data_IF_224548668019
#
_entry.id   IF_224548668019
#
_cell.length_a   1.000
_cell.length_b   1.000
_cell.length_c   1.000
_cell.angle_alpha   90.00
_cell.angle_beta   90.00
_cell.angle_gamma   90.00
#
_symmetry.space_group_name_H-M   'P 1'
#
loop_
_entity.id
_entity.type
_entity.pdbx_description
1 polymer ?
#
# COMPACT_ATOMS: atom_id res chain seq x y z
N UNK A 1 -6.82 0.13 -15.49
CA UNK A 1 -5.78 -0.25 -16.71
C UNK A 1 -5.34 -1.53 -16.03
N UNK A 2 -6.01 -3.09 -16.64
CA UNK A 2 -5.57 -4.31 -15.67
C UNK A 2 -4.14 -4.59 -16.51
N UNK A 3 -3.09 -5.15 -15.55
CA UNK A 3 -1.73 -5.00 -15.79
C UNK A 3 -1.58 -6.89 -16.27
N UNK A 4 -2.49 -7.76 -15.82
CA UNK A 4 -3.00 -8.80 -16.70
C UNK A 4 -0.98 -9.10 -16.32
N UNK A 5 -0.95 -9.70 -15.21
CA UNK A 5 -0.34 -10.69 -14.54
C UNK A 5 -0.11 -12.13 -14.93
N UNK A 6 1.12 -12.36 -15.58
CA UNK A 6 0.83 -14.20 -15.84
C UNK A 6 0.96 -14.94 -14.97
N UNK A 7 0.36 -15.63 -14.38
CA UNK A 7 0.65 -17.02 -13.38
C UNK A 7 2.29 -17.44 -12.96
N UNK A 8 2.88 -17.08 -13.86
CA UNK A 8 4.42 -17.43 -13.55
C UNK A 8 4.94 -15.97 -12.27
N UNK A 9 4.67 -14.71 -13.04
CA UNK A 9 4.85 -13.43 -12.26
C UNK A 9 4.30 -13.36 -10.75
N UNK A 10 2.81 -13.82 -11.13
CA UNK A 10 2.08 -14.05 -9.35
C UNK A 10 2.90 -15.27 -8.73
N UNK A 11 3.57 -15.93 -9.23
CA UNK A 11 4.06 -16.64 -8.58
C UNK A 11 5.13 -16.31 -7.69
N UNK A 12 6.02 -15.90 -8.61
CA UNK A 12 7.56 -15.00 -8.27
C UNK A 12 7.12 -13.97 -6.93
N UNK A 13 6.16 -12.90 -7.23
CA UNK A 13 5.48 -11.61 -6.52
C UNK A 13 5.55 -12.73 -4.97
N UNK A 14 4.60 -13.95 -5.10
CA UNK A 14 4.42 -14.84 -3.82
C UNK A 14 5.61 -15.46 -3.08
N UNK A 15 6.92 -15.79 -3.89
CA UNK A 15 8.09 -16.81 -3.52
C UNK A 15 8.78 -15.44 -2.93
N UNK A 16 8.95 -13.82 -3.44
CA UNK A 16 9.54 -13.08 -2.60
C UNK A 16 8.91 -12.58 -1.61
N UNK A 17 7.71 -12.93 -1.47
CA UNK A 17 7.22 -12.56 -0.27
C UNK A 17 7.71 -13.48 1.15
N UNK A 18 7.12 -14.99 0.58
CA UNK A 18 7.82 -15.81 1.64
C UNK A 18 8.94 -15.66 1.35
N UNK A 19 10.32 -15.17 1.33
CA UNK A 19 11.67 -14.97 1.63
C UNK A 19 11.83 -13.74 2.39
N UNK A 20 11.10 -12.50 2.05
CA UNK A 20 11.27 -11.24 3.37
C UNK A 20 10.61 -11.59 4.72
N UNK A 21 9.33 -12.49 4.56
CA UNK A 21 8.92 -12.60 5.75
C UNK A 21 9.11 -14.34 6.58
N UNK A 22 8.91 -14.92 5.91
CA UNK A 22 9.79 -16.70 6.29
C UNK A 22 8.28 -16.83 7.16
N UNK A 23 6.90 -16.11 6.68
CA UNK A 23 5.81 -16.73 7.59
C UNK A 23 4.74 -17.20 6.40
N UNK A 24 3.61 -17.80 6.93
CA UNK A 24 2.65 -17.81 6.24
C UNK A 24 1.45 -16.59 6.44
N UNK A 25 1.79 -15.22 7.17
CA UNK A 25 0.96 -13.84 7.62
C UNK A 25 0.99 -13.66 6.33
N UNK A 26 -0.41 -13.36 5.88
CA UNK A 26 -0.97 -12.10 4.72
C UNK A 26 -0.02 -11.05 5.09
N UNK A 27 0.04 -9.90 3.88
CA UNK A 27 0.49 -8.54 4.00
C UNK A 27 -0.02 -7.65 3.84
N UNK A 28 0.37 -6.17 4.37
CA UNK A 28 0.04 -4.77 3.90
C UNK A 28 0.91 -4.30 3.11
N UNK A 29 0.53 -4.06 1.55
CA UNK A 29 1.87 -2.98 1.28
C UNK A 29 1.46 -1.67 2.00
N UNK A 30 2.39 -0.86 2.00
CA UNK A 30 2.65 0.64 2.19
C UNK A 30 3.46 1.40 0.96
N UNK A 31 3.71 1.90 0.90
CA UNK A 31 3.84 2.66 -0.27
C UNK A 31 3.99 4.29 0.54
N UNK A 32 5.61 4.72 0.68
CA UNK A 32 5.35 6.03 1.40
C UNK A 32 5.90 6.96 0.57
N UNK A 33 5.75 7.17 -0.25
CA UNK A 33 6.37 8.14 -0.82
C UNK A 33 5.26 9.12 -1.50
N UNK A 34 5.70 10.56 -1.81
CA UNK A 34 4.72 11.70 -2.94
C UNK A 34 5.56 12.13 -3.10
N UNK A 35 4.73 13.02 -4.54
CA UNK A 35 5.34 14.47 -4.75
C UNK A 35 4.72 15.32 -4.32
N UNK A 36 5.46 16.69 -4.51
CA UNK A 36 4.93 18.43 -4.16
C UNK A 36 3.41 18.24 -2.86
N UNK A 37 2.32 18.73 -3.19
CA UNK A 37 1.65 18.72 -2.02
C UNK A 37 0.67 17.46 -1.41
N UNK A 38 1.03 16.93 -1.97
CA UNK A 38 0.99 15.68 -1.74
C UNK A 38 1.45 14.28 -0.78
N UNK A 39 2.42 14.88 -0.48
CA UNK A 39 3.26 14.67 0.59
C UNK A 39 2.92 14.69 2.35
N UNK A 40 2.98 13.32 2.69
CA UNK A 40 2.46 13.76 4.07
C UNK A 40 3.90 13.27 4.80
N UNK A 41 3.65 14.21 6.00
CA UNK A 41 4.90 14.33 6.94
C UNK A 41 5.51 12.57 7.16
N UNK A 42 6.81 12.86 7.08
CA UNK A 42 7.38 11.50 7.71
C UNK A 42 6.45 11.19 9.18
N UNK A 43 6.52 12.08 10.57
CA UNK A 43 5.65 11.98 11.50
C UNK A 43 4.04 10.86 11.65
N UNK A 44 3.40 11.44 10.30
CA UNK A 44 2.29 11.14 9.83
C UNK A 44 2.43 9.59 9.87
N UNK A 45 3.12 9.30 8.27
CA UNK A 45 3.50 7.67 8.20
C UNK A 45 3.97 7.31 9.25
N UNK A 46 4.87 7.44 10.11
CA UNK A 46 5.43 6.69 11.42
C UNK A 46 4.47 6.55 12.36
N UNK A 47 3.37 7.81 12.29
CA UNK A 47 2.29 7.42 13.62
C UNK A 47 0.98 6.33 13.20
N UNK A 48 1.45 6.43 11.70
CA UNK A 48 -0.26 5.11 10.90
C UNK A 48 0.47 4.23 10.73
N UNK A 49 1.87 3.86 10.41
CA UNK A 49 3.01 2.42 10.37
C UNK A 49 2.72 2.13 12.11
N UNK A 50 2.58 2.10 13.04
CA UNK A 50 2.95 2.02 14.16
C UNK A 50 1.19 1.29 14.82
N UNK A 51 0.54 2.44 14.30
CA UNK A 51 -1.18 2.46 14.45
C UNK A 51 -1.56 0.64 13.54
N UNK A 52 -1.19 0.61 12.39
CA UNK A 52 -1.27 -0.46 11.40
C UNK A 52 -0.57 -1.31 12.08
N UNK A 53 0.80 -1.53 12.79
CA UNK A 53 1.00 -2.92 13.49
C UNK A 53 0.60 -3.32 14.75
N UNK A 54 -0.24 -2.37 15.53
CA UNK A 54 -0.86 -2.94 16.97
C UNK A 54 -2.05 -3.20 16.13
N UNK A 55 -2.76 -2.91 15.25
CA UNK A 55 -4.19 -3.09 14.69
C UNK A 55 -4.01 -4.33 14.40
N UNK A 56 -3.20 -4.73 12.95
CA UNK A 56 -3.00 -6.00 12.02
C UNK A 56 -1.85 -6.86 12.61
N UNK A 57 -1.53 -7.09 14.12
CA UNK A 57 -0.53 -7.89 14.74
C UNK A 57 -0.34 -8.99 13.91
N UNK A 58 -1.73 -9.40 13.38
CA UNK A 58 -1.21 -11.20 12.76
C UNK A 58 -1.34 -11.42 11.09
N UNK A 59 -0.38 -9.90 10.37
CA UNK A 59 -0.17 -9.42 9.18
C UNK A 59 1.10 -9.04 9.14
N UNK A 60 2.31 -9.18 7.86
CA UNK A 60 3.26 -9.02 7.41
C UNK A 60 2.35 -7.49 6.80
N UNK A 61 3.68 -6.01 7.21
CA UNK A 61 3.73 -4.90 6.89
C UNK A 61 4.92 -5.06 5.82
N UNK A 62 4.74 -4.65 4.88
CA UNK A 62 5.56 -4.53 3.31
C UNK A 62 6.11 -3.22 3.19
N UNK A 63 7.01 -2.51 3.09
CA UNK A 63 6.94 -1.27 2.41
C UNK A 63 7.83 -0.84 1.10
N UNK A 64 7.27 -0.55 0.18
CA UNK A 64 7.53 -0.72 -1.33
C UNK A 64 8.31 0.85 -1.06
N UNK A 65 9.56 0.86 -1.64
CA UNK A 65 10.58 2.10 -1.85
C UNK A 65 10.46 2.35 -3.23
N UNK A 66 10.26 4.03 -3.02
CA UNK A 66 10.30 4.42 -4.71
C UNK A 66 12.26 4.56 -5.00
N UNK A 67 12.08 4.81 -6.22
CA UNK A 67 13.63 4.54 -6.79
C UNK A 67 14.87 5.69 -6.29
N UNK A 68 14.32 6.26 -5.82
CA UNK A 68 14.97 7.36 -4.90
C UNK A 68 15.69 6.73 -3.43
N UNK A 69 15.12 5.56 -3.06
CA UNK A 69 15.52 5.24 -1.84
C UNK A 69 15.14 5.75 -0.31
N UNK A 70 13.92 6.26 -0.53
CA UNK A 70 13.62 7.06 0.63
C UNK A 70 12.01 6.20 1.63
N UNK A 71 12.47 6.18 2.91
CA UNK A 71 11.62 5.75 3.20
C UNK A 71 10.61 6.91 4.51
N UNK A 72 9.41 6.90 4.25
CA UNK A 72 8.48 7.75 5.48
C UNK A 72 8.82 7.55 6.64
N UNK A 73 8.73 5.94 7.05
CA UNK A 73 8.86 5.20 8.16
C UNK A 73 10.43 4.89 8.66
N UNK A 74 11.43 5.79 8.20
CA UNK A 74 12.89 5.32 8.55
C UNK A 74 13.27 4.01 8.75
N UNK A 75 12.89 3.17 7.37
CA UNK A 75 13.11 1.90 7.01
C UNK A 75 12.41 0.75 8.42
N UNK A 76 11.80 1.28 9.26
CA UNK A 76 11.31 0.95 9.99
C UNK A 76 10.76 -0.62 10.02
N UNK A 77 10.08 -0.46 8.89
CA UNK A 77 9.03 -1.47 8.26
C UNK A 77 10.35 -2.66 7.31
N UNK A 78 9.45 -3.81 7.23
CA UNK A 78 10.54 -4.64 6.01
C UNK A 78 10.02 -3.88 4.71
N UNK A 79 11.05 -3.57 4.23
CA UNK A 79 11.14 -2.99 2.48
C UNK A 79 11.66 -4.02 1.81
N UNK A 80 10.72 -3.19 0.42
CA UNK A 80 11.31 -3.52 -1.21
C UNK A 80 11.79 -3.11 -2.35
N UNK A 81 12.42 -3.29 -2.90
CA UNK A 81 12.70 -1.95 -4.44
C UNK A 81 13.16 -3.08 -5.26
N UNK A 82 12.12 -2.70 -6.39
CA UNK A 82 12.59 -2.94 -7.60
C UNK A 82 12.57 -2.24 -8.87
N UNK A 83 13.41 -2.10 -9.71
CA UNK A 83 13.33 -1.36 -11.19
C UNK A 83 11.99 -1.99 -12.07
N UNK A 84 11.76 -2.99 -11.47
CA UNK A 84 10.31 -3.92 -12.99
C UNK A 84 9.22 -3.72 -12.38
N UNK A 85 8.66 -3.15 -12.91
CA UNK A 85 7.21 -2.30 -12.27
C UNK A 85 5.73 -3.85 -12.55
N UNK A 86 6.32 -4.77 -13.23
CA UNK A 86 5.64 -5.86 -13.57
C UNK A 86 5.63 -6.98 -11.64
N UNK A 87 7.33 -7.40 -11.26
CA UNK A 87 7.79 -7.75 -10.08
C UNK A 87 6.65 -6.93 -8.99
N UNK A 88 7.03 -5.66 -8.98
CA UNK A 88 6.42 -4.83 -8.02
C UNK A 88 4.49 -4.58 -8.08
N UNK A 89 3.85 -4.87 -9.00
CA UNK A 89 2.26 -6.00 -8.74
C UNK A 89 2.52 -6.56 -8.62
N UNK A 90 3.52 -8.18 -9.21
CA UNK A 90 3.04 -9.39 -8.81
C UNK A 90 3.47 -9.05 -7.46
N UNK A 91 3.96 -8.70 -6.72
CA UNK A 91 4.26 -8.42 -5.19
C UNK A 91 2.77 -8.27 -4.49
N UNK A 92 2.40 -7.26 -5.21
CA UNK A 92 0.98 -6.44 -4.72
C UNK A 92 0.06 -7.18 -4.96
N UNK A 93 -0.37 -8.40 -5.51
CA UNK A 93 -1.52 -8.90 -6.43
C UNK A 93 -1.16 -9.97 -5.16
N UNK A 94 -0.43 -10.08 -4.43
CA UNK A 94 0.05 -11.53 -3.57
C UNK A 94 -0.60 -11.32 -2.16
N UNK A 95 -0.99 -9.36 -1.85
CA UNK A 95 -1.20 -9.14 -0.71
C UNK A 95 -2.99 -8.70 -0.29
N UNK A 96 -3.15 -8.39 1.04
CA UNK A 96 -4.35 -7.95 1.16
C UNK A 96 -4.71 -6.85 0.92
N UNK A 97 -4.24 -5.53 1.01
CA UNK A 97 -4.37 -4.16 0.54
C UNK A 97 -2.91 -3.19 0.23
N UNK A 98 -3.04 -2.83 -0.39
CA UNK A 98 -2.02 -1.94 -0.40
C UNK A 98 -2.28 -0.15 0.25
N UNK A 99 -1.69 0.64 0.49
CA UNK A 99 -1.66 2.40 1.32
C UNK A 99 -1.19 3.04 0.67
N UNK A 100 -1.09 3.83 0.03
CA UNK A 100 0.21 4.48 -0.76
C UNK A 100 -0.82 5.46 -0.86
N UNK A 101 -0.06 7.08 -0.70
CA UNK A 101 -0.52 8.26 -0.70
C UNK A 101 -0.53 8.30 -2.74
N UNK A 102 -1.22 9.43 -3.28
CA UNK A 102 -1.69 9.65 -4.48
C UNK A 102 0.04 10.03 -5.74
N UNK A 103 0.35 8.74 -6.48
CA UNK A 103 1.18 8.59 -7.01
C UNK A 103 1.03 7.55 -7.66
N UNK A 104 2.17 7.34 -8.35
CA UNK A 104 2.71 6.17 -9.64
C UNK A 104 2.28 4.83 -9.48
N UNK A 105 2.88 5.15 -8.02
CA UNK A 105 2.67 3.27 -7.23
C UNK A 105 0.92 2.60 -6.64
N UNK A 106 0.33 3.71 -6.55
CA UNK A 106 -0.89 3.63 -6.15
C UNK A 106 -2.04 3.21 -7.60
N UNK A 107 -1.49 3.95 -8.65
CA UNK A 107 -2.09 3.64 -9.85
C UNK A 107 -1.69 1.80 -10.36
N UNK A 108 -0.49 1.63 -10.23
CA UNK A 108 0.25 0.50 -10.12
C UNK A 108 -0.73 -0.31 -9.17
N UNK A 109 -1.04 -0.32 -7.94
CA UNK A 109 -1.64 -0.95 -6.82
C UNK A 109 -3.09 -1.12 -7.81
N UNK A 110 -3.62 -0.24 -8.41
CA UNK A 110 -4.65 -0.47 -9.02
C UNK A 110 -4.97 -1.09 -10.63
N UNK A 111 -3.91 -1.52 -10.81
CA UNK A 111 -3.87 -2.41 -11.98
C UNK A 111 -3.48 -3.80 -11.77
N UNK A 112 -3.79 -4.09 -10.77
CA UNK A 112 -3.96 -5.63 -9.86
C UNK A 112 -5.14 -5.95 -9.20
N UNK A 113 -5.25 -7.16 -8.87
CA UNK A 113 -6.76 -7.30 -7.84
C UNK A 113 -6.52 -7.42 -6.88
N UNK A 114 -5.24 -6.09 -5.88
CA UNK A 114 -5.41 -6.06 -4.74
C UNK A 114 -6.15 -5.18 -4.66
N UNK A 115 -6.96 -4.54 -3.09
CA UNK A 115 -7.37 -3.74 -2.87
C UNK A 115 -6.77 -2.48 -2.48
N UNK A 116 -6.70 -1.25 -3.53
CA UNK A 116 -5.78 -0.39 -3.08
C UNK A 116 -6.74 1.19 -2.49
N UNK A 117 -5.76 1.50 -1.16
CA UNK A 117 -6.64 2.39 -0.12
C UNK A 117 -5.58 3.58 -0.62
N UNK A 118 -6.24 4.63 -1.66
CA UNK A 118 -5.38 5.62 -1.81
C UNK A 118 -5.54 6.95 -0.58
N UNK A 119 -4.44 7.92 0.10
CA UNK A 119 -4.80 8.81 0.92
C UNK A 119 -4.28 9.85 0.11
N UNK A 120 -5.18 11.15 0.41
CA UNK A 120 -5.28 12.15 -0.60
C UNK A 120 -5.28 13.29 0.62
N UNK A 121 -4.34 14.23 0.34
CA UNK A 121 -4.16 15.29 1.29
C UNK A 121 -4.62 17.06 1.02
N UNK A 122 -4.79 17.25 -0.63
CA UNK A 122 -5.55 18.10 -0.85
C UNK A 122 -6.40 18.38 -2.09
N UNK A 123 -6.01 16.94 -2.94
CA UNK A 123 -7.16 16.65 -3.97
C UNK A 123 -7.94 16.47 -3.52
N UNK A 124 -9.14 16.89 -4.92
CA UNK A 124 -10.40 16.44 -4.32
C UNK A 124 -10.63 15.19 -5.28
N UNK A 125 -10.96 14.05 -4.29
CA UNK A 125 -11.14 12.42 -4.68
C UNK A 125 -11.75 12.76 -5.82
N UNK A 126 -12.69 13.16 -6.21
CA UNK A 126 -14.00 13.29 -7.16
C UNK A 126 -13.15 13.25 -8.56
N UNK A 127 -11.70 13.88 -8.81
CA UNK A 127 -11.36 14.10 -9.97
C UNK A 127 -10.42 12.92 -9.85
N UNK A 128 -9.47 12.49 -8.83
CA UNK A 128 -8.20 11.41 -8.95
C UNK A 128 -8.34 10.03 -8.69
N UNK A 129 -10.24 9.84 -7.68
CA UNK A 129 -10.43 8.64 -7.32
C UNK A 129 -9.79 7.10 -8.34
N UNK A 130 -9.30 6.19 -7.49
CA UNK A 130 -8.68 4.86 -8.24
C UNK A 130 -9.87 4.13 -8.83
N UNK A 131 -10.05 4.62 -10.06
CA UNK A 131 -11.34 3.80 -11.64
C UNK A 131 -11.65 2.51 -10.74
N UNK A 132 -12.45 2.01 -10.18
CA UNK A 132 -12.70 0.58 -10.37
C UNK A 132 -13.27 -0.35 -8.83
N UNK A 133 -14.56 -0.73 -8.93
CA UNK A 133 -14.93 -1.65 -7.90
C UNK A 133 -14.47 -1.68 -6.40
N UNK A 134 -13.43 -1.77 -6.08
CA UNK A 134 -12.69 -2.31 -4.91
C UNK A 134 -11.91 -1.40 -4.40
N UNK A 135 -11.48 0.23 -5.09
CA UNK A 135 -10.47 0.91 -4.33
C UNK A 135 -11.40 2.44 -3.60
N UNK A 136 -10.44 2.49 -2.79
CA UNK A 136 -10.76 3.43 -1.76
C UNK A 136 -10.19 4.87 -1.52
N UNK A 137 -10.41 6.19 -1.62
CA UNK A 137 -10.36 6.98 -1.10
C UNK A 137 -10.19 7.78 0.18
N UNK A 138 -9.23 7.58 0.45
CA UNK A 138 -9.48 8.42 2.08
C UNK A 138 -8.61 10.03 2.16
N UNK A 139 -9.90 11.04 1.92
CA UNK A 139 -9.20 12.10 1.91
C UNK A 139 -8.65 12.19 3.57
N UNK A 140 -7.42 13.28 3.65
CA UNK A 140 -7.08 13.29 5.17
C UNK A 140 -6.16 14.86 5.63
N UNK A 141 -7.15 15.28 5.28
CA UNK A 141 -7.20 16.95 5.24
C UNK A 141 -6.37 16.62 6.90
N UNK A 142 -6.46 15.87 8.46
CA UNK A 142 -5.67 15.89 9.33
C UNK A 142 -5.61 14.75 9.82
N UNK A 143 -3.98 13.62 10.04
CA UNK A 143 -4.28 12.62 9.92
C UNK A 143 -4.69 12.43 11.67
N UNK A 144 -5.69 11.25 11.50
CA UNK A 144 -6.41 11.00 12.89
C UNK A 144 -6.75 9.24 12.72
N UNK A 145 -5.47 9.16 13.26
CA UNK A 145 -5.26 7.49 13.14
C UNK A 145 -6.11 6.64 13.41
N UNK A 146 -6.87 7.01 13.89
CA UNK A 146 -8.32 5.90 14.57
C UNK A 146 -9.32 5.71 13.49
N UNK A 147 -9.40 7.01 12.50
CA UNK A 147 -10.34 6.82 11.35
C UNK A 147 -9.78 6.37 10.17
N UNK A 148 -8.50 6.42 9.95
CA UNK A 148 -8.03 5.97 9.01
C UNK A 148 -7.72 4.19 9.56
N UNK A 149 -7.22 3.74 10.30
CA UNK A 149 -7.40 2.42 11.07
C UNK A 149 -8.64 1.87 10.63
N UNK A 150 -9.59 2.66 10.97
CA UNK A 150 -11.15 2.33 11.07
C UNK A 150 -11.23 1.67 9.65
N UNK A 151 -11.11 2.76 8.81
CA UNK A 151 -11.63 2.60 7.10
C UNK A 151 -10.89 1.42 7.14
N UNK A 152 -9.38 1.08 7.10
CA UNK A 152 -8.64 0.24 6.43
C UNK A 152 -9.23 -1.71 6.93
N UNK A 153 -9.56 -1.39 8.31
CA UNK A 153 -10.06 -2.87 8.81
C UNK A 153 -11.30 -2.88 8.24
N UNK A 154 -12.07 -2.09 7.93
CA UNK A 154 -13.26 -2.04 7.26
C UNK A 154 -13.38 -2.83 5.78
N UNK A 155 -11.90 -2.19 5.16
CA UNK A 155 -11.76 -2.57 3.97
C UNK A 155 -11.32 -4.17 3.58
N UNK A 156 -10.08 -4.24 4.94
CA UNK A 156 -9.51 -5.89 4.99
C UNK A 156 -10.99 -7.02 5.37
N UNK A 157 -12.22 -6.45 6.24
CA UNK A 157 -13.13 -7.50 7.06
C UNK A 157 -14.01 -7.35 5.61
N UNK A 158 -14.54 -6.54 4.76
CA UNK A 158 -15.29 -7.27 3.62
C UNK A 158 -15.15 -7.87 3.14
N UNK A 159 -13.97 -8.54 3.05
CA UNK A 159 -13.22 -9.54 1.72
C UNK A 159 -13.40 -10.78 2.69
N UNK A 160 -13.55 -11.04 4.00
CA UNK A 160 -14.19 -12.67 4.48
C UNK A 160 -15.63 -12.69 4.74
#
# INVERSE_FOLDING_TARGET
MDLKLSEREIKKGKEILQELFSNNKKSIVIFTYATGNKMFSKRSWQSLYEDLQKSFSDYNILEILPKENVSQVDFSAVHYYSQDLREIAAIIENTEVFIGADSGMMHLAVSTNTTTIGLFSVTDPEVYEPYGNKNISISINEFHNDDEIKEINKVINSKN
#
